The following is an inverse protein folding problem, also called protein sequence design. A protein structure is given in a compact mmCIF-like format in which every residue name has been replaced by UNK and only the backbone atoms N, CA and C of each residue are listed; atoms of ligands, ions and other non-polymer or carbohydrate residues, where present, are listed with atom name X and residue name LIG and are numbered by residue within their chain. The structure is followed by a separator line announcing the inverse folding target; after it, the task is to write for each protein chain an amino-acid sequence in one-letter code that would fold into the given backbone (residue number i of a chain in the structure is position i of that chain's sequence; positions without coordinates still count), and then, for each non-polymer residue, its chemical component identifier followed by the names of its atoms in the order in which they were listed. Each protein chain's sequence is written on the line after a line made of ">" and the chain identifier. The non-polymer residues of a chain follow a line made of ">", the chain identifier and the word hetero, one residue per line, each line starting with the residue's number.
data_IF_657907699294
#
_entry.id   IF_657907699294
#
_cell.length_a   1.000
_cell.length_b   1.000
_cell.length_c   1.000
_cell.angle_alpha   90.00
_cell.angle_beta   90.00
_cell.angle_gamma   90.00
#
_symmetry.space_group_name_H-M   'P 1'
#
loop_
_entity.id
_entity.type
_entity.pdbx_description
1 polymer ?
#
# COMPACT_ATOMS: atom_id res chain seq x y z
N UNK A 1 -31.89 24.91 -31.82
CA UNK A 1 -31.18 23.86 -32.11
C UNK A 1 -29.49 23.86 -32.08
N UNK A 2 -29.29 25.33 -32.89
CA UNK A 2 -28.04 25.55 -32.48
C UNK A 2 -27.26 25.77 -30.85
N UNK A 3 -28.11 26.28 -30.41
CA UNK A 3 -27.78 26.86 -28.60
C UNK A 3 -28.04 25.11 -27.80
N UNK A 4 -29.23 24.26 -28.00
CA UNK A 4 -29.10 23.16 -27.87
C UNK A 4 -27.84 21.76 -28.28
N UNK A 5 -26.78 22.11 -29.48
CA UNK A 5 -26.15 21.69 -29.93
C UNK A 5 -24.89 22.11 -29.20
N UNK A 6 -24.56 23.13 -28.70
CA UNK A 6 -23.63 23.56 -27.70
C UNK A 6 -23.08 23.11 -26.37
N UNK A 7 -24.59 23.29 -25.86
CA UNK A 7 -25.11 22.48 -24.63
C UNK A 7 -24.28 21.31 -24.37
N UNK A 8 -24.80 20.24 -25.93
CA UNK A 8 -24.42 18.94 -25.68
C UNK A 8 -23.46 18.65 -25.85
N UNK A 9 -22.53 19.61 -26.42
CA UNK A 9 -20.71 19.73 -26.64
C UNK A 9 -20.16 19.93 -25.19
N UNK A 10 -20.70 20.98 -24.50
CA UNK A 10 -20.08 21.16 -23.32
C UNK A 10 -20.01 20.38 -22.07
N UNK A 11 -21.19 19.46 -22.16
CA UNK A 11 -21.55 18.32 -21.21
C UNK A 11 -20.82 17.31 -21.82
N UNK A 12 -20.21 16.82 -22.95
CA UNK A 12 -19.73 15.83 -23.52
C UNK A 12 -18.08 16.32 -23.26
N UNK A 13 -17.80 16.81 -22.90
CA UNK A 13 -16.31 17.93 -23.10
C UNK A 13 -16.01 17.42 -21.29
N UNK A 14 -17.27 18.08 -20.42
CA UNK A 14 -16.75 18.26 -19.17
C UNK A 14 -16.84 16.05 -18.22
N UNK A 15 -17.54 15.92 -19.17
CA UNK A 15 -17.65 14.28 -19.10
C UNK A 15 -16.39 13.49 -19.23
N UNK A 16 -15.61 14.21 -20.20
CA UNK A 16 -14.16 13.90 -20.44
C UNK A 16 -12.94 13.80 -19.45
N UNK A 17 -13.59 15.26 -18.60
CA UNK A 17 -12.69 16.18 -17.93
C UNK A 17 -12.64 15.61 -16.02
N UNK A 18 -13.54 14.30 -15.78
CA UNK A 18 -13.50 13.34 -15.00
C UNK A 18 -12.66 12.70 -14.93
N UNK A 19 -11.62 12.91 -14.26
CA UNK A 19 -10.52 11.54 -14.00
C UNK A 19 -11.19 10.72 -13.16
N UNK A 20 -11.58 9.93 -13.96
CA UNK A 20 -11.79 8.21 -13.26
C UNK A 20 -11.10 8.46 -12.36
N UNK A 21 -11.10 8.41 -10.65
CA UNK A 21 -10.20 7.86 -9.90
C UNK A 21 -10.23 5.96 -9.87
N UNK A 22 -9.86 5.36 -10.50
CA UNK A 22 -10.37 3.58 -10.27
C UNK A 22 -9.41 3.57 -9.72
N UNK A 23 -9.86 2.68 -8.59
CA UNK A 23 -8.34 1.97 -7.51
C UNK A 23 -8.20 0.74 -8.61
N UNK A 24 -6.68 1.34 -8.43
CA UNK A 24 -5.61 -0.32 -9.01
C UNK A 24 -4.93 -1.06 -7.53
N UNK A 25 -4.98 -2.22 -8.03
CA UNK A 25 -4.63 -2.99 -7.50
C UNK A 25 -3.06 -3.05 -7.35
N UNK A 26 -2.17 -2.96 -6.90
CA UNK A 26 -0.76 -3.50 -7.42
C UNK A 26 -0.56 -4.23 -6.50
N UNK A 27 0.64 -5.49 -6.92
CA UNK A 27 0.99 -6.44 -6.47
C UNK A 27 2.59 -5.93 -5.76
N UNK A 28 3.16 -6.15 -5.03
CA UNK A 28 4.55 -6.62 -4.88
C UNK A 28 5.58 -7.16 -3.87
N UNK A 29 6.39 -7.66 -4.73
CA UNK A 29 6.38 -9.53 -3.87
C UNK A 29 6.05 -10.49 -4.97
N UNK A 30 6.09 -10.79 -5.93
CA UNK A 30 5.67 -12.35 -6.37
C UNK A 30 6.69 -13.61 -6.01
N UNK A 31 7.45 -13.38 -5.64
CA UNK A 31 8.74 -14.57 -5.16
C UNK A 31 7.96 -15.55 -4.56
N UNK A 32 8.16 -16.88 -4.24
CA UNK A 32 8.26 -18.24 -3.51
C UNK A 32 8.59 -18.06 -2.55
N UNK A 33 9.68 -16.89 -1.46
CA UNK A 33 10.09 -16.86 -0.25
C UNK A 33 9.05 -16.50 0.34
N UNK A 34 8.89 -17.05 1.82
CA UNK A 34 7.98 -16.81 2.73
C UNK A 34 8.82 -16.12 3.83
N UNK A 35 7.94 -14.85 4.66
CA UNK A 35 8.62 -14.32 5.71
C UNK A 35 8.05 -14.89 6.44
N UNK A 36 8.37 -15.99 7.68
CA UNK A 36 8.16 -16.44 8.74
C UNK A 36 7.45 -15.76 10.08
N UNK A 37 7.52 -14.47 9.99
CA UNK A 37 7.88 -13.66 11.22
C UNK A 37 7.68 -12.11 10.50
N UNK A 38 6.72 -11.69 9.26
CA UNK A 38 6.29 -10.66 8.38
C UNK A 38 5.08 -10.88 8.04
N UNK A 39 4.53 -9.81 7.91
CA UNK A 39 4.24 -9.28 9.10
C UNK A 39 3.66 -9.35 10.22
N UNK A 40 2.81 -10.66 10.44
CA UNK A 40 2.93 -11.28 11.54
C UNK A 40 3.14 -12.57 11.94
N UNK A 41 3.87 -12.64 13.37
CA UNK A 41 3.81 -13.70 14.16
C UNK A 41 3.10 -14.47 14.09
N UNK A 42 1.81 -15.60 14.19
CA UNK A 42 0.91 -15.94 14.53
C UNK A 42 1.35 -16.76 15.69
N UNK A 43 2.31 -17.80 15.55
CA UNK A 43 2.75 -18.65 16.91
C UNK A 43 2.90 -18.28 18.44
N UNK A 44 3.38 -17.08 18.86
CA UNK A 44 3.87 -16.53 19.80
C UNK A 44 4.40 -15.12 20.11
N UNK A 45 3.78 -14.17 21.25
CA UNK A 45 4.82 -12.92 21.18
C UNK A 45 4.07 -11.99 20.37
N UNK A 46 4.28 -11.23 21.12
CA UNK A 46 4.12 -9.40 20.39
C UNK A 46 5.34 -9.31 19.56
N UNK A 47 4.91 -8.95 17.98
CA UNK A 47 5.62 -9.09 17.08
C UNK A 47 6.01 -6.87 16.38
N UNK A 48 7.03 -6.20 16.23
CA UNK A 48 6.95 -5.60 15.81
C UNK A 48 7.93 -5.53 14.34
N UNK A 49 7.38 -5.16 13.23
CA UNK A 49 8.00 -5.71 12.35
C UNK A 49 7.99 -4.23 11.17
N UNK A 50 8.88 -3.98 9.80
CA UNK A 50 8.97 -2.88 9.52
C UNK A 50 9.41 -3.56 8.23
N UNK A 51 8.68 -3.29 6.84
CA UNK A 51 8.98 -3.49 5.13
C UNK A 51 9.30 -1.84 4.80
N UNK A 52 10.34 -2.06 3.95
CA UNK A 52 10.84 -1.03 2.73
C UNK A 52 10.35 -1.49 1.44
N UNK A 53 8.98 -0.24 0.79
CA UNK A 53 9.32 -0.79 -0.70
C UNK A 53 9.44 0.47 -1.03
N UNK A 54 10.38 0.31 -1.73
CA UNK A 54 11.19 1.44 -2.80
C UNK A 54 10.25 1.79 -4.54
N UNK A 55 10.14 3.33 -4.37
CA UNK A 55 9.85 3.88 -5.58
C UNK A 55 9.86 2.66 -6.70
N UNK A 56 11.06 2.52 -7.08
CA UNK A 56 11.12 1.82 -8.22
C UNK A 56 10.34 0.20 -8.15
N UNK A 57 10.05 -0.70 -6.90
CA UNK A 57 9.46 -1.66 -6.84
C UNK A 57 8.36 -1.20 -6.96
N UNK A 58 7.37 -0.58 -6.59
CA UNK A 58 6.15 0.17 -6.36
C UNK A 58 5.38 0.73 -7.67
N UNK A 59 6.38 1.42 -8.73
CA UNK A 59 5.98 2.23 -9.97
C UNK A 59 6.20 0.50 -10.61
N UNK A 60 6.98 -0.36 -10.34
CA UNK A 60 7.30 -1.47 -11.42
C UNK A 60 5.89 -2.43 -11.64
N UNK A 61 5.59 -2.10 -10.26
CA UNK A 61 3.97 -2.90 -9.78
C UNK A 61 2.63 -2.59 -10.46
N UNK A 62 2.84 -1.49 -11.44
CA UNK A 62 1.99 -0.44 -11.25
C UNK A 62 1.94 0.66 -11.14
N UNK A 63 2.05 0.78 -9.56
CA UNK A 63 1.55 2.45 -9.62
C UNK A 63 2.03 3.55 -10.29
N UNK A 64 1.10 4.88 -10.16
CA UNK A 64 2.15 5.71 -10.25
C UNK A 64 1.98 7.27 -9.78
N UNK A 65 3.14 8.04 -9.60
CA UNK A 65 3.61 9.28 -9.00
C UNK A 65 2.11 9.81 -8.04
N UNK A 66 1.16 10.25 -7.47
CA UNK A 66 0.19 10.94 -6.98
C UNK A 66 -0.98 9.57 -6.52
N UNK A 67 -0.86 8.89 -6.96
CA UNK A 67 -1.67 7.39 -6.34
C UNK A 67 -1.84 7.62 -4.85
N UNK A 68 -3.15 7.19 -4.47
CA UNK A 68 -2.86 7.02 -2.53
C UNK A 68 -3.04 5.66 -2.36
N UNK A 69 -2.82 5.42 -1.21
CA UNK A 69 -2.75 3.98 -0.44
C UNK A 69 -4.04 4.27 0.62
N UNK A 70 -5.10 3.20 -0.48
CA UNK A 70 -6.20 3.40 0.88
C UNK A 70 -6.33 1.63 1.01
N UNK A 71 -5.60 0.48 0.90
CA UNK A 71 -5.96 -0.63 1.23
C UNK A 71 -4.53 -1.40 1.11
N UNK A 72 -4.01 -2.02 2.31
CA UNK A 72 -2.76 -3.06 2.19
C UNK A 72 -3.38 -4.56 2.73
N UNK A 73 -3.24 -5.90 2.00
CA UNK A 73 -3.51 -7.03 2.02
C UNK A 73 -1.73 -7.45 1.73
N UNK A 74 -1.36 -8.73 2.81
CA UNK A 74 -0.63 -9.45 2.52
C UNK A 74 -1.52 -10.57 2.26
N UNK A 75 -0.44 -11.31 1.32
CA UNK A 75 -0.61 -12.92 0.78
C UNK A 75 -0.50 -14.10 1.81
N UNK A 76 -0.94 -14.60 2.30
CA UNK A 76 -1.11 -15.70 3.61
C UNK A 76 -1.43 -17.41 3.12
N UNK A 77 -0.53 -17.91 3.07
CA UNK A 77 -0.73 -19.29 2.88
C UNK A 77 -1.62 -20.39 3.88
N UNK A 78 -1.66 -19.93 4.62
CA UNK A 78 -3.03 -20.82 5.24
C UNK A 78 -1.98 -21.43 6.70
N UNK A 79 -0.71 -21.53 6.59
CA UNK A 79 0.11 -21.52 8.14
C UNK A 79 -0.15 -20.97 9.16
N UNK A 80 -0.74 -21.52 10.37
CA UNK A 80 -0.94 -20.79 11.71
C UNK A 80 -2.37 -20.51 11.71
N UNK A 81 -2.65 -19.60 12.71
CA UNK A 81 -4.06 -19.39 12.78
C UNK A 81 -3.59 -17.52 13.06
N UNK A 82 -4.35 -16.84 12.21
CA UNK A 82 -4.89 -15.11 12.59
C UNK A 82 -5.76 -14.79 14.05
N UNK A 83 -6.58 -16.00 14.32
CA UNK A 83 -7.18 -16.05 15.74
C UNK A 83 -6.27 -15.60 17.18
N UNK A 84 -5.39 -15.87 17.15
CA UNK A 84 -4.19 -15.26 17.71
C UNK A 84 -3.78 -14.09 17.93
N UNK A 85 -3.98 -13.22 16.95
CA UNK A 85 -3.22 -11.93 16.61
C UNK A 85 -4.27 -10.61 16.49
N UNK A 86 -4.19 -9.70 17.46
CA UNK A 86 -4.83 -8.54 17.59
C UNK A 86 -4.83 -7.85 16.56
N UNK A 87 -5.79 -6.31 16.36
CA UNK A 87 -6.12 -5.85 15.55
C UNK A 87 -4.42 -5.07 15.36
N UNK A 88 -3.54 -5.00 14.13
CA UNK A 88 -3.18 -4.48 13.76
C UNK A 88 -2.41 -3.12 13.55
N UNK A 89 -1.93 -2.33 14.55
CA UNK A 89 -1.22 -0.91 14.48
C UNK A 89 -0.55 -0.74 13.27
N UNK A 90 -1.22 0.23 11.84
CA UNK A 90 -0.07 0.08 11.00
C UNK A 90 0.35 1.52 11.03
N UNK A 91 1.89 1.70 11.04
CA UNK A 91 2.94 2.86 10.78
C UNK A 91 3.16 3.01 9.51
N UNK A 92 3.09 4.33 8.72
CA UNK A 92 3.57 4.47 7.33
C UNK A 92 4.53 5.69 7.51
N UNK A 93 5.43 5.96 6.79
CA UNK A 93 6.61 7.25 6.10
C UNK A 93 7.58 7.27 5.03
N UNK A 94 7.60 8.03 4.22
CA UNK A 94 8.58 8.20 3.63
C UNK A 94 9.99 8.25 4.34
N UNK A 95 10.64 7.72 3.58
CA UNK A 95 11.96 7.64 4.25
C UNK A 95 13.37 7.30 3.43
N UNK A 96 14.91 7.74 3.42
CA UNK A 96 15.71 8.00 2.56
C UNK A 96 16.33 6.34 2.26
N UNK A 97 16.35 5.50 2.99
CA UNK A 97 16.84 4.27 3.73
C UNK A 97 15.80 3.33 2.66
N UNK A 98 16.59 2.70 2.29
CA UNK A 98 16.04 1.39 0.49
C UNK A 98 16.30 0.08 1.40
N UNK A 99 17.10 -0.32 2.40
CA UNK A 99 16.98 -1.21 2.44
C UNK A 99 17.33 -1.41 3.89
N UNK A 100 17.33 -2.70 4.98
CA UNK A 100 18.11 -2.87 6.29
C UNK A 100 19.01 -3.48 6.26
N UNK A 101 20.32 -2.54 6.76
CA UNK A 101 21.79 -3.07 6.83
C UNK A 101 22.30 -3.88 8.10
N UNK A 102 21.16 -4.01 9.16
CA UNK A 102 21.04 -4.73 10.14
C UNK A 102 20.09 -5.09 10.99
N UNK A 103 20.12 -5.85 11.58
CA UNK A 103 18.74 -6.53 12.20
C UNK A 103 18.39 -5.06 13.44
N UNK A 104 19.32 -3.99 13.71
CA UNK A 104 18.98 -2.62 14.39
C UNK A 104 18.75 -1.61 13.72
N UNK A 105 18.59 -1.72 12.34
CA UNK A 105 19.03 -0.62 11.47
C UNK A 105 17.56 -0.09 11.68
N UNK A 106 16.53 -0.30 12.26
CA UNK A 106 15.06 0.43 12.31
C UNK A 106 15.03 1.59 12.26
N UNK A 107 13.78 2.02 11.13
CA UNK A 107 13.44 3.45 10.71
C UNK A 107 12.69 4.07 11.85
N UNK A 108 13.00 5.19 12.81
CA UNK A 108 12.75 5.75 13.84
C UNK A 108 11.02 5.83 13.78
N UNK A 109 10.38 5.57 14.73
CA UNK A 109 8.87 5.60 15.44
C UNK A 109 8.47 6.93 15.12
N UNK A 110 9.49 8.00 15.19
CA UNK A 110 9.08 9.49 15.20
C UNK A 110 9.38 9.91 13.53
N UNK A 111 9.64 9.13 12.46
CA UNK A 111 9.17 9.52 11.13
C UNK A 111 8.00 8.67 10.50
N UNK A 112 7.19 7.97 11.28
CA UNK A 112 6.16 7.69 10.76
C UNK A 112 4.88 8.15 11.56
N UNK A 113 3.78 7.86 10.57
CA UNK A 113 2.46 8.15 11.10
C UNK A 113 1.12 7.02 11.16
N UNK A 114 0.66 6.88 12.37
CA UNK A 114 -0.18 5.79 12.37
C UNK A 114 -1.55 6.05 11.03
N UNK A 115 -1.47 5.15 10.70
CA UNK A 115 -3.00 4.91 9.66
C UNK A 115 -3.37 3.79 9.60
N UNK A 116 -3.59 2.98 10.34
CA UNK A 116 -4.39 2.15 10.91
C UNK A 116 -4.49 1.87 11.93
N UNK A 117 -6.03 1.80 13.30
CA UNK A 117 -6.06 1.26 14.24
C UNK A 117 -7.29 -0.03 14.22
#
# INVERSE_FOLDING_TARGET
>A
MKKTIILSIFIFISLFSLKVQSQVTVTVGTGTIQAQYNPVRTFWGYNYTQQIYTATEISAAGAAPGMQINAIRFYWEGVGTIANTDIWTVFMGEVAQSNFTSTSNWVPFSSLTEVYT
#
